data_IF_716229763067
#
_entry.id   IF_716229763067
#
_cell.length_a   1.000
_cell.length_b   1.000
_cell.length_c   1.000
_cell.angle_alpha   90.00
_cell.angle_beta   90.00
_cell.angle_gamma   90.00
#
_symmetry.space_group_name_H-M   'P 1'
#
loop_
_entity.id
_entity.type
_entity.pdbx_description
1 polymer ?
#
# COMPACT_ATOMS: atom_id res chain seq x y z
N UNK A 1 5.35 -1.33 15.05
CA UNK A 1 4.87 -1.81 14.24
C UNK A 1 3.28 -1.57 14.76
N UNK A 2 2.36 -2.08 13.66
CA UNK A 2 1.14 -2.16 13.40
C UNK A 2 0.90 -2.96 12.04
N UNK A 3 -0.10 -3.77 13.06
CA UNK A 3 -0.48 -5.17 12.68
C UNK A 3 -1.86 -4.95 12.50
N UNK A 4 -2.62 -5.76 11.25
CA UNK A 4 -4.23 -5.30 10.95
C UNK A 4 -4.34 -6.44 10.10
N UNK A 5 -5.74 -6.97 10.77
CA UNK A 5 -6.05 -8.01 9.71
C UNK A 5 -6.67 -7.62 9.00
N UNK A 6 -7.26 -8.63 8.43
CA UNK A 6 -8.83 -7.99 7.35
C UNK A 6 -9.65 -8.06 7.40
N UNK A 7 -10.26 -8.07 8.46
CA UNK A 7 -11.55 -8.15 9.32
C UNK A 7 -11.66 -6.74 9.92
N UNK A 8 -10.53 -6.27 10.33
CA UNK A 8 -9.77 -4.88 11.14
C UNK A 8 -9.96 -3.62 9.65
N UNK A 9 -9.24 -4.39 8.85
CA UNK A 9 -9.06 -3.45 8.05
C UNK A 9 -10.74 -2.72 7.02
N UNK A 10 -11.34 -4.34 6.65
CA UNK A 10 -12.42 -3.84 6.47
C UNK A 10 -13.42 -3.22 7.45
N UNK A 11 -13.20 -2.90 8.59
CA UNK A 11 -14.43 -1.95 9.71
C UNK A 11 -13.58 -1.04 9.99
N UNK A 12 -12.67 -0.70 9.89
CA UNK A 12 -12.02 0.84 9.32
C UNK A 12 -12.95 1.85 8.33
N UNK A 13 -12.89 0.56 6.96
CA UNK A 13 -12.93 1.28 5.75
C UNK A 13 -14.70 1.60 5.59
N UNK A 14 -15.63 0.41 6.19
CA UNK A 14 -16.71 0.62 6.67
C UNK A 14 -17.14 2.00 7.77
N UNK A 15 -16.48 1.86 8.76
CA UNK A 15 -17.32 3.04 9.62
C UNK A 15 -16.60 4.03 9.50
N UNK A 16 -15.87 4.38 8.20
CA UNK A 16 -15.56 5.56 7.37
C UNK A 16 -16.41 6.15 6.11
N UNK A 17 -17.05 5.06 6.11
CA UNK A 17 -18.29 5.28 5.05
C UNK A 17 -17.94 4.67 3.51
N UNK A 18 -16.90 4.23 3.40
CA UNK A 18 -16.17 3.49 2.33
C UNK A 18 -15.13 4.52 1.51
N UNK A 19 -13.81 3.74 0.26
CA UNK A 19 -13.59 4.52 -0.37
C UNK A 19 -13.53 5.06 -1.47
N UNK A 20 -12.88 6.00 -2.10
CA UNK A 20 -13.12 6.22 -3.35
C UNK A 20 -11.91 5.89 -4.03
N UNK A 21 -12.14 5.05 -5.25
CA UNK A 21 -10.82 4.50 -6.08
C UNK A 21 -11.15 4.37 -7.16
N UNK A 22 -10.09 4.34 -8.42
CA UNK A 22 -10.62 4.42 -10.47
C UNK A 22 -10.43 3.18 -10.12
N UNK A 23 -11.51 2.14 -10.16
CA UNK A 23 -11.25 0.99 -10.28
C UNK A 23 -11.13 0.81 -12.42
N UNK A 24 -10.28 0.06 -12.85
CA UNK A 24 -9.89 -0.05 -14.04
C UNK A 24 -10.74 -1.16 -14.87
N UNK A 25 -11.39 -0.84 -15.94
CA UNK A 25 -12.28 -1.70 -16.66
C UNK A 25 -11.25 -3.54 -16.26
N UNK A 26 -10.46 -3.40 -16.40
CA UNK A 26 -9.50 -4.75 -16.73
C UNK A 26 -9.64 -5.63 -15.67
N UNK A 27 -9.94 -4.72 -14.06
CA UNK A 27 -9.46 -5.45 -12.91
C UNK A 27 -11.22 -5.37 -12.15
N UNK A 28 -12.09 -5.34 -13.27
CA UNK A 28 -13.28 -5.81 -12.51
C UNK A 28 -13.24 -7.43 -12.07
N UNK A 29 -12.77 -8.29 -13.12
CA UNK A 29 -12.96 -9.68 -13.12
C UNK A 29 -12.71 -10.20 -11.67
N UNK A 30 -11.09 -9.84 -11.68
CA UNK A 30 -10.40 -10.18 -10.49
C UNK A 30 -11.04 -9.55 -9.04
N UNK A 31 -11.39 -8.25 -8.93
CA UNK A 31 -11.69 -7.59 -7.81
C UNK A 31 -13.07 -8.64 -7.42
N UNK A 32 -14.04 -8.84 -8.51
CA UNK A 32 -15.13 -9.25 -7.85
C UNK A 32 -15.15 -10.83 -7.42
N UNK A 33 -13.72 -11.61 -8.20
CA UNK A 33 -13.59 -12.52 -8.06
C UNK A 33 -13.13 -12.79 -6.30
N UNK A 34 -11.99 -11.70 -5.86
CA UNK A 34 -11.48 -11.81 -4.19
C UNK A 34 -12.70 -11.16 -3.59
N UNK A 35 -13.43 -10.56 -3.85
CA UNK A 35 -14.65 -10.21 -3.41
C UNK A 35 -15.60 -11.57 -2.13
N UNK A 36 -15.51 -13.04 -3.15
CA UNK A 36 -15.91 -13.91 -2.48
C UNK A 36 -15.00 -14.51 -2.22
N UNK A 37 -13.80 -14.80 -1.98
CA UNK A 37 -12.38 -15.23 -1.43
C UNK A 37 -12.18 -14.67 -0.11
N UNK A 38 -12.54 -13.36 -0.07
CA UNK A 38 -11.85 -12.38 1.28
C UNK A 38 -11.91 -12.48 2.57
N UNK A 39 -13.30 -12.74 3.08
CA UNK A 39 -14.02 -12.92 4.60
C UNK A 39 -14.88 -13.58 4.71
N UNK A 40 -15.32 -13.90 3.46
CA UNK A 40 -16.73 -15.25 3.24
C UNK A 40 -17.83 -14.60 3.29
N UNK A 41 -19.04 -15.22 2.93
CA UNK A 41 -20.31 -14.58 2.30
C UNK A 41 -20.34 -14.49 0.70
N UNK A 42 -21.05 -13.55 0.24
CA UNK A 42 -21.68 -13.16 -1.10
C UNK A 42 -21.90 -12.08 -0.45
N UNK A 43 -20.93 -10.52 -1.08
CA UNK A 43 -21.09 -9.09 -1.33
C UNK A 43 -21.28 -8.90 -2.06
N UNK A 44 -22.24 -7.59 -2.71
CA UNK A 44 -22.18 -6.97 -3.70
C UNK A 44 -20.98 -6.63 -4.51
N UNK A 45 -21.12 -6.91 -5.89
CA UNK A 45 -20.01 -7.16 -6.94
C UNK A 45 -19.92 -5.79 -7.29
N UNK A 46 -18.77 -5.24 -7.36
CA UNK A 46 -18.57 -4.06 -8.12
C UNK A 46 -18.73 -4.12 -10.21
N UNK A 47 -19.90 -3.53 -10.30
CA UNK A 47 -20.28 -3.80 -11.94
C UNK A 47 -19.49 -2.66 -12.45
N UNK A 48 -18.60 -1.50 -12.74
CA UNK A 48 -18.29 -0.32 -13.23
C UNK A 48 -17.26 -0.36 -13.00
N UNK A 49 -16.36 -0.01 -13.74
CA UNK A 49 -15.35 0.83 -14.06
C UNK A 49 -15.10 1.97 -13.45
N UNK A 50 -14.49 2.73 -13.36
CA UNK A 50 -14.30 4.72 -13.48
C UNK A 50 -14.47 4.48 -11.71
N UNK A 51 -14.61 5.80 -11.27
CA UNK A 51 -14.83 6.23 -10.05
C UNK A 51 -15.71 5.39 -8.98
N UNK A 52 -15.58 4.67 -8.18
CA UNK A 52 -16.11 3.93 -7.42
C UNK A 52 -16.05 4.19 -6.03
N UNK A 53 -17.55 3.74 -4.79
CA UNK A 53 -16.98 4.64 -3.39
C UNK A 53 -17.16 2.41 -3.31
N UNK A 54 -16.31 2.47 -2.65
CA UNK A 54 -15.64 0.61 -2.03
C UNK A 54 -16.23 0.46 -0.94
N UNK A 55 -16.72 -0.52 -0.65
CA UNK A 55 -17.30 -0.66 1.09
C UNK A 55 -15.30 -1.58 1.67
N UNK A 56 -15.55 -1.95 3.09
CA UNK A 56 -14.39 -2.42 3.45
C UNK A 56 -13.78 -3.66 2.34
N UNK A 57 -15.13 -4.84 2.43
CA UNK A 57 -15.11 -5.74 1.63
C UNK A 57 -14.41 -5.74 0.20
N UNK A 58 -14.94 -4.75 -0.86
CA UNK A 58 -14.90 -4.24 -1.98
C UNK A 58 -13.33 -3.63 -2.10
N UNK A 59 -12.92 -3.13 -1.09
CA UNK A 59 -11.96 -1.95 -0.47
C UNK A 59 -10.59 -2.82 -0.51
N UNK A 60 -10.59 -4.00 0.47
CA UNK A 60 -9.38 -5.12 0.98
C UNK A 60 -8.71 -6.07 -0.81
N UNK A 61 -10.35 -6.31 -1.24
CA UNK A 61 -10.47 -7.29 -2.57
C UNK A 61 -9.55 -6.96 -3.74
N UNK A 62 -10.20 -5.09 -3.62
CA UNK A 62 -9.22 -4.28 -4.70
C UNK A 62 -7.48 -4.35 -4.34
N UNK A 63 -7.19 -4.20 -3.12
CA UNK A 63 -5.79 -3.99 -2.70
C UNK A 63 -4.86 -5.25 -2.72
N UNK A 64 -6.11 -6.62 -3.17
CA UNK A 64 -5.38 -7.39 -2.98
C UNK A 64 -5.56 -8.47 -4.60
N UNK A 65 -5.87 -7.92 -5.28
CA UNK A 65 -6.09 -8.25 -7.00
C UNK A 65 -4.13 -8.22 -7.13
N UNK A 66 -4.01 -9.38 -7.89
CA UNK A 66 -2.61 -10.32 -7.88
C UNK A 66 -2.90 -10.30 -9.47
N UNK A 67 -3.52 -11.28 -9.86
CA UNK A 67 -3.59 -12.09 -11.14
C UNK A 67 -3.77 -11.93 -12.23
N UNK A 68 -3.36 -11.99 -13.75
CA UNK A 68 -4.01 -11.09 -14.51
C UNK A 68 -4.21 -9.58 -14.78
N UNK A 69 -3.85 -9.14 -14.27
CA UNK A 69 -4.16 -7.59 -13.36
C UNK A 69 -2.83 -6.66 -13.09
N UNK A 70 -1.71 -6.61 -14.11
CA UNK A 70 -0.70 -6.24 -13.29
C UNK A 70 0.25 -7.05 -12.98
N UNK A 71 1.91 -6.57 -12.32
CA UNK A 71 2.37 -7.17 -11.54
C UNK A 71 2.73 -7.00 -9.84
N UNK A 72 3.21 -7.29 -9.48
CA UNK A 72 3.92 -6.72 -7.69
C UNK A 72 3.79 -5.21 -7.28
N UNK A 73 4.27 -4.31 -8.35
CA UNK A 73 4.55 -2.77 -8.10
C UNK A 73 2.94 -2.37 -8.44
N UNK A 74 1.82 -2.79 -9.35
CA UNK A 74 0.50 -2.32 -9.49
C UNK A 74 -0.26 -3.11 -8.43
N UNK A 75 0.06 -4.44 -7.74
CA UNK A 75 -0.35 -4.56 -6.64
C UNK A 75 -0.11 -3.50 -5.20
N UNK A 76 1.14 -2.92 -5.20
CA UNK A 76 1.82 -2.64 -4.01
C UNK A 76 0.92 -0.84 -4.56
N UNK A 77 1.36 -0.51 -5.65
CA UNK A 77 0.24 0.87 -5.68
C UNK A 77 -1.29 0.96 -5.60
N UNK A 78 -2.50 -0.11 -5.81
CA UNK A 78 -3.38 -0.14 -5.05
C UNK A 78 -3.54 -0.15 -3.82
N UNK A 79 -2.46 -1.38 -3.15
CA UNK A 79 -2.60 -0.87 -1.22
C UNK A 79 -2.12 0.33 -0.86
N UNK A 80 -1.43 1.11 -1.61
CA UNK A 80 -0.93 2.31 -1.28
C UNK A 80 -2.34 3.45 -1.46
N UNK A 81 -2.88 3.46 -2.45
CA UNK A 81 -4.54 4.11 -3.11
C UNK A 81 -5.05 3.83 -1.87
N UNK A 82 -5.61 3.08 -1.48
CA UNK A 82 -6.67 2.55 -0.40
C UNK A 82 -5.94 2.91 0.88
N UNK A 83 -4.58 2.81 1.24
CA UNK A 83 -4.29 3.38 2.33
C UNK A 83 -4.10 5.13 2.64
N UNK A 84 -3.83 5.28 1.37
CA UNK A 84 -4.18 7.23 1.66
C UNK A 84 -5.38 7.54 1.57
N UNK A 85 -6.64 6.92 0.59
CA UNK A 85 -8.02 7.41 0.99
C UNK A 85 -8.61 6.88 2.20
N UNK A 86 -8.27 5.93 2.99
CA UNK A 86 -8.58 6.17 4.19
C UNK A 86 -8.12 6.54 5.12
N UNK A 87 -6.85 7.70 5.25
CA UNK A 87 -5.97 8.21 5.73
C UNK A 87 -6.81 9.73 5.19
N UNK A 88 -7.35 10.09 4.00
CA UNK A 88 -8.22 11.59 3.62
C UNK A 88 -9.58 11.34 4.43
N UNK A 89 -10.00 9.93 4.47
CA UNK A 89 -11.24 9.89 5.02
C UNK A 89 -11.54 10.05 6.33
N UNK A 90 -10.56 9.61 6.98
CA UNK A 90 -10.18 9.76 8.61
C UNK A 90 -9.95 10.81 8.81
N UNK A 91 -9.03 11.95 8.13
CA UNK A 91 -8.68 13.52 8.20
C UNK A 91 -10.36 14.21 8.37
N UNK A 92 -10.69 14.22 7.67
CA UNK A 92 -12.36 14.80 6.98
C UNK A 92 -13.80 14.04 7.83
N UNK A 93 -13.33 13.07 8.82
CA UNK A 93 -14.36 12.56 10.00
C UNK A 93 -13.80 12.83 11.28
N UNK A 94 -15.57 13.39 11.41
CA UNK A 94 -15.63 14.04 12.55
C UNK A 94 -14.45 13.36 13.86
N UNK A 95 -13.99 14.21 14.82
CA UNK A 95 -13.09 13.26 16.14
C UNK A 95 -14.15 12.60 16.88
N UNK A 96 -15.77 12.85 17.34
CA UNK A 96 -16.36 12.00 18.18
C UNK A 96 -16.84 10.67 17.08
N UNK A 97 -16.38 10.47 15.84
CA UNK A 97 -16.39 9.22 15.87
C UNK A 97 -15.42 8.09 15.91
N UNK A 98 -13.88 8.93 15.89
CA UNK A 98 -12.80 8.11 15.89
C UNK A 98 -12.72 7.22 17.17
N UNK A 99 -13.76 7.32 18.53
CA UNK A 99 -13.74 6.34 19.57
C UNK A 99 -14.61 5.02 19.29
N UNK A 100 -15.55 5.34 18.41
CA UNK A 100 -16.21 4.14 17.47
C UNK A 100 -15.35 3.35 16.55
N UNK A 101 -14.77 4.47 15.63
CA UNK A 101 -13.79 3.44 14.59
C UNK A 101 -12.77 2.64 15.37
N UNK A 102 -11.98 3.37 16.69
CA UNK A 102 -10.84 2.62 17.49
C UNK A 102 -11.71 1.65 18.33
N UNK A 103 -12.81 0.82 18.85
CA UNK A 103 -13.13 0.27 19.08
C UNK A 103 -13.49 -0.70 18.85
N UNK A 104 -13.97 -0.55 17.35
CA UNK A 104 -14.27 -1.76 16.41
C UNK A 104 -12.96 -2.13 15.85
N UNK A 105 -11.74 -2.01 15.58
CA UNK A 105 -10.55 -2.50 15.61
C UNK A 105 -9.77 -2.78 16.58
N UNK A 106 -9.97 -2.53 18.09
CA UNK A 106 -9.51 -3.44 19.05
C UNK A 106 -8.92 -4.41 19.01
N UNK A 107 -9.71 -5.53 18.51
CA UNK A 107 -9.73 -6.84 18.58
C UNK A 107 -8.93 -7.86 17.59
N UNK A 108 -8.70 -6.45 16.35
CA UNK A 108 -7.98 -7.03 15.15
C UNK A 108 -6.92 -5.95 14.90
N UNK A 109 -6.15 -5.47 15.91
CA UNK A 109 -5.13 -4.71 15.75
C UNK A 109 -3.98 -5.18 16.86
N UNK A 110 -2.91 -5.27 16.39
CA UNK A 110 -1.72 -5.50 17.00
C UNK A 110 -0.64 -4.53 17.17
N UNK A 111 -0.01 -4.22 18.28
CA UNK A 111 0.64 -2.78 18.18
C UNK A 111 1.24 -3.02 19.48
N UNK A 112 2.76 -2.18 19.03
CA UNK A 112 3.80 -1.76 20.24
C UNK A 112 3.72 -0.68 20.85
N UNK A 113 2.98 0.30 20.11
CA UNK A 113 2.26 1.06 20.39
C UNK A 113 2.03 1.88 21.63
N UNK A 114 1.43 3.13 22.56
CA UNK A 114 1.17 2.72 23.70
C UNK A 114 -0.33 3.75 23.29
N UNK A 115 -1.45 3.90 24.31
CA UNK A 115 -2.56 4.27 23.48
C UNK A 115 -2.20 6.08 23.63
N UNK A 116 -1.33 6.58 24.34
CA UNK A 116 -1.04 7.74 24.64
C UNK A 116 -0.24 8.26 23.35
N UNK A 117 0.54 7.67 22.68
CA UNK A 117 1.71 7.43 21.58
C UNK A 117 0.91 7.68 20.55
N UNK A 118 0.02 6.95 20.51
CA UNK A 118 -1.11 7.01 19.08
C UNK A 118 -2.09 7.86 18.93
N UNK A 119 -2.64 8.30 20.05
CA UNK A 119 -3.39 9.60 20.25
C UNK A 119 -2.65 10.85 19.83
N UNK A 120 -1.05 11.03 20.58
CA UNK A 120 -0.66 12.57 19.81
C UNK A 120 -0.17 12.36 18.60
N UNK A 121 0.34 11.20 17.83
CA UNK A 121 0.55 10.92 16.47
C UNK A 121 -1.05 11.32 15.78
N UNK A 122 -1.94 10.97 16.19
CA UNK A 122 -3.64 11.19 15.76
C UNK A 122 -3.80 12.95 15.44
N UNK A 123 -3.55 13.27 16.46
CA UNK A 123 -3.62 14.82 17.34
C UNK A 123 -2.44 15.26 16.16
N UNK A 124 -1.50 15.06 16.06
CA UNK A 124 -0.16 15.81 15.26
C UNK A 124 -0.91 15.59 13.58
N UNK A 125 -0.91 14.82 13.20
CA UNK A 125 -1.62 14.51 11.84
C UNK A 125 -2.94 14.89 11.53
N UNK A 126 -3.78 15.44 12.47
CA UNK A 126 -5.16 16.05 12.29
C UNK A 126 -4.28 17.40 11.88
N UNK A 127 -3.44 18.22 12.84
CA UNK A 127 -3.19 19.79 12.53
C UNK A 127 -2.38 19.59 11.37
N UNK A 128 -1.65 19.00 10.69
CA UNK A 128 -1.47 18.76 9.70
C UNK A 128 -2.06 19.82 8.77
N UNK A 129 -1.81 20.70 7.69
CA UNK A 129 -2.75 21.61 6.93
C UNK A 129 -3.32 20.87 5.53
N UNK A 130 -2.33 19.92 5.12
CA UNK A 130 -2.38 19.01 4.05
C UNK A 130 -1.85 17.83 4.26
N UNK A 131 -2.04 16.59 3.49
CA UNK A 131 -1.80 15.52 3.74
C UNK A 131 -0.79 14.78 2.48
N UNK A 132 -0.30 16.04 1.95
CA UNK A 132 0.92 15.65 0.84
C UNK A 132 1.96 14.74 0.62
N UNK A 133 1.79 13.30 0.37
CA UNK A 133 2.26 12.47 0.86
C UNK A 133 3.27 12.47 -0.70
N UNK A 134 4.95 12.05 -0.58
CA UNK A 134 5.79 11.86 -1.44
C UNK A 134 5.77 10.19 -1.38
N UNK A 135 6.12 9.51 -2.31
CA UNK A 135 5.92 7.76 -1.92
C UNK A 135 7.29 7.55 -3.31
N UNK A 136 8.22 6.85 -2.50
CA UNK A 136 9.06 5.74 -3.39
C UNK A 136 8.98 4.63 -2.96
N UNK A 137 9.39 3.78 -4.47
CA UNK A 137 9.39 2.42 -4.20
C UNK A 137 10.90 1.92 -4.50
N UNK A 138 11.11 0.78 -2.76
CA UNK A 138 12.51 0.30 -3.19
C UNK A 138 12.52 -1.09 -3.23
N UNK A 139 13.57 -1.91 -4.45
CA UNK A 139 14.33 -1.57 -5.06
C UNK A 139 13.65 -0.56 -6.48
N UNK A 140 14.43 0.64 -6.63
CA UNK A 140 13.52 1.28 -7.71
C UNK A 140 13.98 0.63 -9.28
N UNK A 141 13.08 0.23 -9.85
CA UNK A 141 13.00 -0.83 -11.17
C UNK A 141 14.16 -0.07 -12.19
N UNK A 142 14.68 1.23 -11.96
CA UNK A 142 16.11 1.55 -12.62
C UNK A 142 17.31 0.84 -12.20
N UNK A 143 17.22 0.77 -10.97
CA UNK A 143 18.39 -0.11 -10.24
C UNK A 143 18.47 -1.30 -10.18
N UNK A 144 17.42 -2.18 -10.25
CA UNK A 144 16.91 -3.29 -10.44
C UNK A 144 17.25 -4.27 -11.13
N UNK A 145 17.09 -5.32 -11.01
CA UNK A 145 16.56 -6.59 -12.12
C UNK A 145 15.77 -7.90 -11.29
N UNK A 146 14.93 -8.60 -11.97
CA UNK A 146 14.52 -9.77 -11.54
C UNK A 146 15.01 -10.75 -12.28
N UNK A 147 15.04 -12.34 -11.23
CA UNK A 147 15.85 -13.11 -11.60
C UNK A 147 14.99 -14.31 -11.45
N UNK A 148 14.77 -15.99 -11.76
CA UNK A 148 14.66 -16.69 -11.02
C UNK A 148 15.80 -17.56 -10.72
N UNK A 149 15.70 -17.42 -9.52
CA UNK A 149 17.43 -18.03 -8.04
C UNK A 149 17.43 -19.31 -8.47
N UNK A 150 16.34 -20.00 -8.86
CA UNK A 150 15.50 -21.35 -8.75
C UNK A 150 15.62 -21.96 -7.45
N UNK A 151 15.02 -23.72 -7.20
CA UNK A 151 15.10 -24.11 -5.64
C UNK A 151 13.79 -23.05 -5.31
N UNK A 152 14.24 -23.42 -3.70
CA UNK A 152 12.92 -22.11 -2.64
C UNK A 152 13.26 -20.93 -2.77
N UNK A 153 14.14 -20.23 -3.03
CA UNK A 153 13.81 -18.94 -3.32
C UNK A 153 13.04 -18.27 -4.83
N UNK A 154 13.09 -19.17 -5.85
CA UNK A 154 12.00 -19.09 -7.04
C UNK A 154 12.53 -17.53 -7.40
N UNK A 155 11.49 -16.68 -7.76
CA UNK A 155 12.04 -15.25 -8.15
C UNK A 155 12.12 -14.64 -7.33
N UNK A 156 13.60 -13.27 -7.39
CA UNK A 156 13.58 -12.52 -6.43
C UNK A 156 14.33 -11.33 -7.07
N UNK A 157 13.67 -10.25 -6.28
CA UNK A 157 14.86 -8.95 -6.43
C UNK A 157 16.16 -8.70 -6.59
N UNK A 158 16.92 -8.59 -7.50
CA UNK A 158 18.49 -8.47 -7.62
C UNK A 158 18.53 -7.08 -7.60
N UNK A 159 19.20 -6.15 -6.66
CA UNK A 159 19.73 -5.10 -7.06
C UNK A 159 20.53 -4.19 -7.03
N UNK A 160 21.23 -2.60 -6.99
CA UNK A 160 22.44 -2.21 -6.53
C UNK A 160 21.79 -1.66 -5.88
N UNK A 161 22.31 -2.08 -4.53
CA UNK A 161 22.04 -1.81 -3.20
C UNK A 161 22.29 -0.19 -2.66
N UNK A 162 23.89 0.04 -2.91
CA UNK A 162 24.34 0.90 -3.01
C UNK A 162 23.79 2.66 -3.54
N UNK A 163 23.30 2.23 -4.62
CA UNK A 163 22.43 3.28 -5.48
C UNK A 163 21.47 3.67 -4.81
N UNK A 164 20.59 2.65 -4.35
CA UNK A 164 19.59 2.04 -3.81
C UNK A 164 19.49 2.68 -2.54
N UNK A 165 20.55 2.55 -1.58
CA UNK A 165 20.39 3.08 -0.46
C UNK A 165 20.24 4.58 -0.58
N UNK A 166 21.35 5.44 -1.39
CA UNK A 166 21.73 6.58 -1.29
C UNK A 166 20.36 7.43 -1.96
N UNK A 167 19.50 6.83 -2.99
CA UNK A 167 18.54 7.51 -3.13
C UNK A 167 17.57 7.50 -2.39
N UNK A 168 17.01 6.29 -1.03
CA UNK A 168 16.37 6.40 -0.34
C UNK A 168 16.60 7.19 1.07
N UNK A 169 17.97 7.47 1.14
CA UNK A 169 18.61 8.55 1.93
C UNK A 169 18.19 9.93 1.89
N UNK A 170 18.10 10.32 0.15
CA UNK A 170 18.23 11.67 0.15
C UNK A 170 16.95 11.82 -0.42
N UNK A 171 15.39 11.05 -0.35
CA UNK A 171 14.97 10.75 -0.34
C UNK A 171 14.19 11.78 0.55
N UNK A 172 14.27 10.70 1.91
CA UNK A 172 14.15 10.64 3.04
C UNK A 172 14.41 12.20 4.19
N UNK A 173 15.72 12.94 3.87
CA UNK A 173 16.58 13.38 4.46
C UNK A 173 16.42 14.54 4.10
N UNK A 174 16.54 14.81 2.93
CA UNK A 174 16.91 15.68 1.86
C UNK A 174 15.65 16.52 1.11
N UNK A 175 14.86 15.37 0.89
CA UNK A 175 13.44 16.15 0.42
C UNK A 175 13.47 15.63 -1.12
N UNK A 176 14.84 14.90 -1.92
CA UNK A 176 15.26 14.74 -3.09
C UNK A 176 14.73 13.91 -3.90
N UNK A 177 13.65 13.35 -4.64
CA UNK A 177 13.21 12.89 -5.34
C UNK A 177 14.17 11.87 -6.13
N UNK A 178 13.73 10.68 -6.65
CA UNK A 178 14.97 10.15 -7.47
C UNK A 178 15.28 10.55 -9.30
N UNK A 179 16.32 10.65 -9.43
CA UNK A 179 16.56 11.20 -10.73
C UNK A 179 17.54 10.41 -11.64
N UNK A 180 16.97 9.72 -12.75
CA UNK A 180 17.67 8.71 -13.70
C UNK A 180 18.51 9.21 -14.14
N UNK A 181 18.58 10.44 -14.21
CA UNK A 181 20.46 11.24 -15.15
C UNK A 181 21.50 10.95 -13.95
N UNK A 182 20.74 10.86 -12.59
CA UNK A 182 21.73 10.54 -11.39
C UNK A 182 22.47 9.33 -11.90
N UNK A 183 22.04 8.17 -11.85
CA UNK A 183 22.60 6.48 -12.00
C UNK A 183 23.45 6.31 -12.76
N UNK A 184 24.64 5.99 -12.12
CA UNK A 184 25.72 5.08 -12.49
C UNK A 184 25.02 3.69 -13.18
N UNK A 185 24.28 3.16 -14.06
CA UNK A 185 24.40 2.29 -15.18
C UNK A 185 25.64 1.27 -15.42
N UNK A 186 27.08 1.67 -15.15
CA UNK A 186 27.93 0.91 -15.38
C UNK A 186 28.17 -0.46 -13.61
N UNK A 187 27.93 0.79 -12.73
CA UNK A 187 28.18 0.00 -11.13
C UNK A 187 26.74 -0.61 -10.97
N UNK A 188 25.85 -0.40 -11.33
CA UNK A 188 25.01 -1.03 -11.66
C UNK A 188 24.71 -2.76 -12.42
N UNK A 189 25.29 -2.57 -13.35
CA UNK A 189 25.82 -4.09 -14.07
C UNK A 189 26.75 -5.05 -13.67
N UNK A 190 27.53 -4.02 -12.94
CA UNK A 190 29.01 -4.48 -12.00
C UNK A 190 27.86 -4.98 -10.63
N UNK A 191 27.48 -4.41 -10.15
CA UNK A 191 26.61 -5.04 -8.97
C UNK A 191 25.46 -6.55 -9.13
N UNK A 192 24.74 -6.15 -10.07
CA UNK A 192 23.68 -7.29 -10.83
C UNK A 192 24.35 -8.57 -11.07
N UNK A 193 26.18 -8.27 -11.71
CA UNK A 193 26.84 -9.73 -12.54
C UNK A 193 27.13 -10.65 -11.36
N UNK A 194 27.02 -9.83 -9.92
CA UNK A 194 27.60 -10.74 -8.69
C UNK A 194 26.21 -11.61 -8.49
N UNK A 195 25.29 -11.52 -8.87
CA UNK A 195 23.99 -12.34 -8.33
C UNK A 195 23.52 -13.50 -9.35
N UNK A 196 24.20 -12.90 -10.43
CA UNK A 196 24.17 -14.57 -12.43
C UNK A 196 25.11 -14.99 -12.22
N UNK A 197 25.99 -15.27 -10.98
CA UNK A 197 27.49 -16.21 -11.29
C UNK A 197 26.15 -17.53 -10.51
#
# INVERSE_FOLDING_TARGET
YVIINFWGFEAIIDQIGGVEVNVKNYQLNELNKYIGESTGGNDYPVTKSGLQLLNGKQALSYARIRKGVGDEFERTERQREVLFKVAEKLRETKPTKYFGILNSMLDNISTNIEPLDALNMAYTIYKFPSLETKQIHIPLTELSDDMDYGGEAGWVFIMDKEQNTKVLHDFIFNDIEPDESTFDYYALREALSKYKT
#
